data_IF_398881580579
#
_entry.id   IF_398881580579
#
_cell.length_a   1.000
_cell.length_b   1.000
_cell.length_c   1.000
_cell.angle_alpha   90.00
_cell.angle_beta   90.00
_cell.angle_gamma   90.00
#
_symmetry.space_group_name_H-M   'P 1'
#
loop_
_entity.id
_entity.type
_entity.pdbx_description
1 polymer ?
#
# COMPACT_ATOMS: atom_id res chain seq x y z
N UNK A 1 -3.04 -18.26 -4.16
CA UNK A 1 -3.24 -16.94 -3.24
C UNK A 1 -3.33 -17.37 -2.34
N UNK A 2 -2.19 -17.57 -0.89
CA UNK A 2 -2.82 -17.99 0.45
C UNK A 2 -3.60 -17.47 0.73
N UNK A 3 -5.07 -17.64 1.42
CA UNK A 3 -6.01 -16.82 1.62
C UNK A 3 -6.10 -16.39 2.93
N UNK A 4 -4.72 -16.41 3.65
CA UNK A 4 -4.36 -15.35 5.31
C UNK A 4 -3.34 -14.31 4.42
N UNK A 5 -3.33 -14.12 3.70
CA UNK A 5 -2.27 -12.73 3.43
C UNK A 5 -3.06 -11.24 4.24
N UNK A 6 -1.99 -10.70 4.76
CA UNK A 6 -2.73 -9.57 5.00
C UNK A 6 -2.18 -8.63 4.36
N UNK A 7 -2.84 -7.58 3.78
CA UNK A 7 -2.26 -6.28 3.23
C UNK A 7 -1.48 -5.18 4.05
N UNK A 8 -0.17 -4.97 3.52
CA UNK A 8 0.70 -4.28 4.44
C UNK A 8 0.34 -3.18 5.20
N UNK A 9 -0.52 -2.29 3.73
CA UNK A 9 -1.39 -0.75 4.36
C UNK A 9 -2.28 -1.16 5.68
N UNK A 10 -2.91 -2.83 5.80
CA UNK A 10 -3.76 -3.06 7.12
C UNK A 10 -3.11 -2.65 8.23
N UNK A 11 -1.52 -2.70 8.46
CA UNK A 11 -0.86 -2.30 9.88
C UNK A 11 -0.90 -0.86 9.75
N UNK A 12 -1.06 -0.15 9.04
CA UNK A 12 -1.01 1.11 8.93
C UNK A 12 -2.38 1.95 9.28
N UNK A 13 -3.39 1.01 9.11
CA UNK A 13 -5.00 1.60 9.41
C UNK A 13 -5.07 0.78 10.87
N UNK A 14 -4.69 -0.28 11.03
CA UNK A 14 -4.68 -0.99 12.26
C UNK A 14 -4.20 -0.27 13.70
N UNK A 15 -3.03 0.77 13.33
CA UNK A 15 -2.15 1.02 14.30
C UNK A 15 -2.91 2.24 14.51
N UNK A 16 -3.50 3.24 13.33
CA UNK A 16 -4.16 4.55 13.55
C UNK A 16 -5.37 4.47 14.10
N UNK A 17 -6.25 2.96 13.96
CA UNK A 17 -7.48 2.77 14.59
C UNK A 17 -7.74 1.56 13.99
N UNK A 18 -8.10 0.77 15.19
CA UNK A 18 -8.55 -0.80 15.01
C UNK A 18 -10.21 -0.71 14.55
N UNK A 19 -11.24 0.18 14.93
CA UNK A 19 -12.02 0.11 14.31
C UNK A 19 -12.44 0.89 12.62
N UNK A 20 -11.36 1.46 12.38
CA UNK A 20 -11.41 2.28 11.32
C UNK A 20 -11.07 0.94 9.92
N UNK A 21 -9.83 0.09 10.39
CA UNK A 21 -9.23 -1.02 10.11
C UNK A 21 -10.36 -2.32 9.29
N UNK A 22 -11.06 -2.25 10.78
CA UNK A 22 -12.35 -2.86 10.33
C UNK A 22 -13.57 -2.31 9.76
N UNK A 23 -13.78 -1.13 9.17
CA UNK A 23 -14.18 -0.75 8.00
C UNK A 23 -13.75 -0.33 6.96
N UNK A 24 -12.58 -0.56 6.61
CA UNK A 24 -12.03 -0.69 5.74
C UNK A 24 -12.12 -2.37 4.94
N UNK A 25 -11.12 -2.83 5.95
CA UNK A 25 -10.95 -4.11 5.16
C UNK A 25 -11.12 -5.61 5.74
N UNK A 26 -12.55 -5.49 6.46
CA UNK A 26 -13.55 -6.21 7.15
C UNK A 26 -15.38 -6.20 6.35
N UNK A 27 -15.31 -4.82 6.92
CA UNK A 27 -16.56 -4.11 6.24
C UNK A 27 -16.53 -3.49 4.71
N UNK A 28 -15.46 -3.68 3.84
CA UNK A 28 -15.48 -2.79 2.81
C UNK A 28 -15.90 -1.69 2.41
N UNK A 29 -15.99 -0.59 3.89
CA UNK A 29 -16.43 0.54 3.98
C UNK A 29 -15.47 1.80 3.68
N UNK A 30 -15.23 2.00 2.59
CA UNK A 30 -14.51 3.21 2.09
C UNK A 30 -14.43 4.06 1.07
N UNK A 31 -15.03 5.12 1.45
CA UNK A 31 -15.20 6.35 0.84
C UNK A 31 -14.36 7.41 0.06
N UNK A 32 -13.93 7.62 -0.83
CA UNK A 32 -12.37 8.51 -1.26
C UNK A 32 -13.22 9.93 -1.28
N UNK A 33 -12.30 10.89 -0.93
CA UNK A 33 -12.87 11.93 -0.36
C UNK A 33 -11.76 12.90 -1.41
N UNK A 34 -11.78 14.36 -1.49
CA UNK A 34 -10.81 15.29 -2.74
C UNK A 34 -9.26 15.34 -1.99
N UNK A 35 -8.72 15.01 -0.32
CA UNK A 35 -8.16 14.49 -0.16
C UNK A 35 -7.01 13.49 0.00
N UNK A 36 -8.25 11.74 0.12
CA UNK A 36 -7.57 10.68 -0.19
C UNK A 36 -7.62 10.09 -1.55
N UNK A 37 -8.57 11.19 -2.91
CA UNK A 37 -7.57 11.69 -4.36
C UNK A 37 -6.56 12.56 -4.45
N UNK A 38 -5.77 13.52 -4.15
CA UNK A 38 -5.12 13.96 -4.06
C UNK A 38 -3.70 13.28 -3.43
N UNK A 39 -3.91 13.03 -2.62
CA UNK A 39 -3.29 11.19 -2.16
C UNK A 39 -2.78 10.89 -3.27
N UNK A 40 -3.51 9.95 -3.85
CA UNK A 40 -3.38 9.21 -4.94
C UNK A 40 -2.41 9.94 -6.28
N UNK A 41 -3.18 10.72 -6.22
CA UNK A 41 -2.47 11.54 -7.58
C UNK A 41 -1.08 11.82 -7.56
N UNK A 42 -0.64 12.23 -6.00
CA UNK A 42 0.53 12.69 -6.01
C UNK A 42 1.38 11.55 -5.38
N UNK A 43 0.99 9.99 -5.14
CA UNK A 43 1.75 8.87 -5.45
C UNK A 43 1.93 8.18 -6.79
N UNK A 44 1.14 8.47 -7.49
CA UNK A 44 0.91 7.72 -8.82
C UNK A 44 2.39 7.57 -9.46
N UNK A 45 2.71 8.63 -9.24
CA UNK A 45 4.56 8.59 -9.79
C UNK A 45 5.56 7.39 -9.33
N UNK A 46 4.96 7.54 -7.77
CA UNK A 46 6.28 6.33 -7.27
C UNK A 46 5.96 4.69 -7.06
N UNK A 47 4.36 4.64 -7.96
CA UNK A 47 3.73 3.50 -8.25
C UNK A 47 4.24 2.94 -10.08
N UNK A 48 4.73 3.61 -10.17
CA UNK A 48 4.73 3.22 -11.98
C UNK A 48 6.24 2.51 -12.22
N UNK A 49 6.70 1.31 -12.11
CA UNK A 49 7.82 0.35 -12.22
C UNK A 49 8.57 1.17 -13.69
N UNK A 50 7.94 0.97 -14.36
CA UNK A 50 8.85 1.87 -15.78
C UNK A 50 9.55 2.91 -15.41
N UNK A 51 9.46 3.57 -14.83
CA UNK A 51 10.10 4.72 -13.63
C UNK A 51 11.64 4.02 -13.13
N UNK A 52 11.55 2.94 -12.72
CA UNK A 52 12.64 2.84 -12.15
C UNK A 52 14.14 2.45 -12.98
N UNK A 53 15.32 2.47 -12.29
CA UNK A 53 16.53 2.99 -13.03
C UNK A 53 17.75 3.37 -12.07
N UNK A 54 18.94 4.17 -12.85
CA UNK A 54 20.05 4.68 -11.62
C UNK A 54 19.45 6.13 -11.73
N UNK A 55 19.62 6.71 -10.57
CA UNK A 55 19.21 8.42 -10.60
C UNK A 55 20.51 8.78 -9.44
N UNK A 56 21.81 9.76 -10.44
CA UNK A 56 22.37 10.41 -9.26
C UNK A 56 23.10 9.01 -9.06
N UNK A 57 23.54 7.98 -9.48
CA UNK A 57 24.64 7.08 -9.43
C UNK A 57 23.82 5.97 -8.16
N UNK A 58 22.55 6.25 -7.78
CA UNK A 58 21.80 5.41 -6.61
C UNK A 58 20.53 4.73 -7.64
N UNK A 59 20.81 3.09 -7.30
CA UNK A 59 19.40 2.59 -7.86
C UNK A 59 18.21 2.14 -7.44
N UNK A 60 17.58 2.82 -8.32
CA UNK A 60 15.84 3.21 -7.64
C UNK A 60 15.01 2.40 -8.50
N UNK A 61 14.20 1.48 -7.18
CA UNK A 61 12.94 1.16 -7.61
C UNK A 61 11.95 1.36 -7.31
N UNK A 62 10.64 1.39 -8.52
CA UNK A 62 9.62 2.02 -7.80
C UNK A 62 8.43 0.69 -8.02
N UNK A 63 6.85 1.18 -7.25
CA UNK A 63 6.42 0.38 -7.48
C UNK A 63 6.61 -1.26 -7.14
N UNK A 64 7.87 -1.46 -6.50
CA UNK A 64 8.17 -2.74 -5.82
C UNK A 64 7.58 -3.94 -5.02
N UNK A 65 6.76 -4.57 -5.49
CA UNK A 65 5.95 -5.60 -4.66
C UNK A 65 6.87 -6.08 -3.44
N UNK A 66 6.21 -5.85 -2.62
CA UNK A 66 6.75 -6.95 -1.06
C UNK A 66 6.06 -7.98 -0.18
N UNK A 67 6.74 -8.34 0.10
CA UNK A 67 6.27 -9.60 1.00
C UNK A 67 6.65 -10.30 1.87
N UNK A 68 5.89 -10.98 2.70
CA UNK A 68 6.70 -11.51 3.90
C UNK A 68 5.87 -12.55 4.39
N UNK A 69 6.97 -13.97 4.34
CA UNK A 69 5.50 -15.39 4.14
C UNK A 69 5.45 -15.57 6.04
N UNK A 70 6.71 -15.43 6.88
CA UNK A 70 6.21 -15.59 7.88
C UNK A 70 5.46 -14.58 8.67
N UNK A 71 4.93 -13.71 8.16
CA UNK A 71 4.10 -12.55 8.79
C UNK A 71 2.65 -12.78 8.01
N UNK A 72 2.61 -13.45 6.52
CA UNK A 72 2.02 -13.36 5.56
C UNK A 72 1.49 -12.00 5.35
N UNK A 73 2.47 -10.86 5.07
CA UNK A 73 2.37 -9.84 4.71
C UNK A 73 2.58 -9.62 2.91
N UNK A 74 1.64 -8.98 2.17
CA UNK A 74 2.02 -8.31 1.26
C UNK A 74 1.52 -7.28 0.60
N UNK A 75 2.03 -6.54 -0.06
CA UNK A 75 1.85 -5.08 -0.86
C UNK A 75 2.78 -4.55 -1.79
N UNK A 76 1.74 -3.47 -2.21
CA UNK A 76 2.63 -2.69 -3.19
C UNK A 76 2.20 -1.15 -2.43
#
# INVERSE_FOLDING_TARGET
>A
MEEDSIPISALNQYAYCPRRCALIHVEQTFNDNVYTMRGRDIHERVDQPQESGFEEGVRVERGLSLWNQRLGLIGK
#
